data_IF_165498551108
#
_entry.id   IF_165498551108
#
_cell.length_a   1.000
_cell.length_b   1.000
_cell.length_c   1.000
_cell.angle_alpha   90.00
_cell.angle_beta   90.00
_cell.angle_gamma   90.00
#
_symmetry.space_group_name_H-M   'P 1'
#
loop_
_entity.id
_entity.type
_entity.pdbx_description
1 polymer ?
#
# COMPACT_ATOMS: atom_id res chain seq x y z
N UNK A 1 22.66 51.84 39.60
CA UNK A 1 22.30 50.11 40.10
C UNK A 1 21.58 49.73 39.24
N UNK A 2 22.57 49.46 37.95
CA UNK A 2 21.49 48.65 36.03
C UNK A 2 21.27 47.31 36.16
N UNK A 3 20.55 47.16 36.74
CA UNK A 3 20.19 45.57 36.77
C UNK A 3 20.39 45.13 34.95
N UNK A 4 21.53 44.52 35.02
CA UNK A 4 21.54 43.73 33.70
C UNK A 4 20.21 42.57 33.24
N UNK A 5 20.19 43.12 32.15
CA UNK A 5 18.18 42.15 31.52
C UNK A 5 19.38 40.92 30.65
N UNK A 6 19.58 39.97 31.49
CA UNK A 6 20.19 38.99 30.24
C UNK A 6 18.95 38.74 29.45
N UNK A 7 19.04 39.27 28.01
CA UNK A 7 18.62 38.50 27.33
C UNK A 7 18.87 37.34 26.89
N UNK A 8 17.78 36.03 27.86
CA UNK A 8 17.84 35.07 26.97
C UNK A 8 17.40 34.82 25.42
N UNK A 9 18.75 35.19 24.70
CA UNK A 9 18.29 34.54 23.03
C UNK A 9 17.32 33.37 23.11
N UNK A 10 16.48 32.71 22.38
CA UNK A 10 16.09 31.95 21.40
C UNK A 10 17.05 30.58 21.49
N UNK A 11 17.25 29.66 22.44
CA UNK A 11 18.47 28.50 22.11
C UNK A 11 17.54 27.67 20.97
N UNK A 12 18.47 27.28 20.08
CA UNK A 12 17.67 26.25 19.16
C UNK A 12 17.81 25.02 19.45
N UNK A 13 16.21 24.63 19.70
CA UNK A 13 16.18 23.40 20.88
C UNK A 13 16.61 22.07 19.55
N UNK A 14 18.03 21.60 19.26
CA UNK A 14 18.60 20.91 18.33
C UNK A 14 17.42 19.15 18.44
N UNK A 15 17.70 18.25 19.64
CA UNK A 15 16.42 17.51 20.24
C UNK A 15 15.12 17.14 19.35
N UNK A 16 14.25 18.71 19.39
CA UNK A 16 13.31 18.73 18.99
C UNK A 16 12.97 19.34 17.59
N UNK A 17 13.96 19.61 16.64
CA UNK A 17 14.41 19.59 14.88
C UNK A 17 14.80 18.12 15.03
N UNK A 18 15.60 17.25 16.01
CA UNK A 18 16.17 15.98 14.94
C UNK A 18 14.64 15.12 14.97
N UNK A 19 13.54 15.57 16.47
CA UNK A 19 12.50 14.16 16.27
C UNK A 19 11.53 15.17 15.39
N UNK A 20 11.43 16.29 14.72
CA UNK A 20 10.76 16.73 13.89
C UNK A 20 10.99 15.96 12.51
N UNK A 21 12.17 16.11 12.46
CA UNK A 21 13.06 15.30 11.03
C UNK A 21 12.73 14.25 10.71
N UNK A 22 13.34 13.21 12.27
CA UNK A 22 13.06 11.85 12.58
C UNK A 22 11.50 11.49 12.21
N UNK A 23 10.60 11.93 12.69
CA UNK A 23 8.94 12.17 12.20
C UNK A 23 8.83 12.67 10.78
N UNK A 24 9.09 12.84 10.06
CA UNK A 24 9.04 13.59 8.60
C UNK A 24 9.68 12.26 8.15
N UNK A 25 10.37 11.95 8.32
CA UNK A 25 11.01 10.73 7.41
C UNK A 25 10.19 9.36 8.28
N UNK A 26 10.16 8.95 8.95
CA UNK A 26 8.91 8.10 9.34
C UNK A 26 7.97 7.91 8.86
N UNK A 27 7.22 9.01 8.46
CA UNK A 27 5.90 9.32 7.69
C UNK A 27 6.23 9.08 6.47
N UNK A 28 7.67 9.67 6.01
CA UNK A 28 7.54 9.68 4.31
C UNK A 28 7.91 8.02 3.99
N UNK A 29 8.94 7.66 4.75
CA UNK A 29 9.08 5.92 4.72
C UNK A 29 7.91 5.12 4.97
N UNK A 30 6.91 5.39 5.45
CA UNK A 30 5.64 4.85 5.95
C UNK A 30 4.93 4.74 4.68
N UNK A 31 4.48 6.04 4.30
CA UNK A 31 3.78 5.94 2.75
C UNK A 31 4.71 6.06 1.90
N UNK A 32 5.62 5.13 1.78
CA UNK A 32 6.24 4.28 0.94
C UNK A 32 6.10 3.14 0.96
N UNK A 33 5.61 2.41 2.18
CA UNK A 33 5.11 1.10 1.85
C UNK A 33 4.24 0.66 2.14
N UNK A 34 3.19 1.58 2.75
CA UNK A 34 1.92 1.52 2.62
C UNK A 34 1.06 2.56 1.93
N UNK A 35 -0.43 2.41 1.31
CA UNK A 35 -1.20 2.93 1.28
C UNK A 35 -1.47 3.90 1.99
N UNK A 36 -1.25 4.08 3.24
CA UNK A 36 -2.10 5.01 4.14
C UNK A 36 -2.22 6.26 4.18
N UNK A 37 -1.27 7.03 3.12
CA UNK A 37 -1.73 8.24 2.75
C UNK A 37 -2.45 9.03 1.82
N UNK A 38 -3.10 7.73 0.92
CA UNK A 38 -3.67 8.14 0.18
C UNK A 38 -5.41 8.20 0.54
N UNK A 39 -5.52 7.57 1.64
CA UNK A 39 -7.03 7.17 2.31
C UNK A 39 -6.90 7.79 3.54
N UNK A 40 -6.26 8.50 4.40
CA UNK A 40 -6.59 8.77 5.43
C UNK A 40 -6.52 10.45 5.85
N UNK A 41 -7.19 10.29 6.93
CA UNK A 41 -7.16 11.99 7.56
C UNK A 41 -6.22 12.80 8.45
N UNK A 42 -5.28 11.49 8.10
CA UNK A 42 -3.91 11.78 8.97
C UNK A 42 -2.89 12.79 7.88
N UNK A 43 -3.17 12.69 6.75
CA UNK A 43 -2.23 13.09 5.81
C UNK A 43 -1.90 14.46 6.16
N UNK A 44 -2.92 15.62 6.98
CA UNK A 44 -2.65 16.59 7.72
C UNK A 44 -1.98 16.55 8.55
N UNK A 45 -1.54 15.11 9.38
CA UNK A 45 -0.25 15.66 10.53
C UNK A 45 1.19 15.47 10.04
N UNK A 46 1.32 15.22 8.51
CA UNK A 46 2.99 15.39 7.85
C UNK A 46 3.18 17.02 7.54
N UNK A 47 1.98 18.01 8.30
CA UNK A 47 2.50 19.13 8.16
C UNK A 47 3.03 20.07 9.65
N UNK A 48 3.00 18.87 10.27
CA UNK A 48 3.13 19.31 11.86
C UNK A 48 4.50 19.32 12.28
N UNK A 49 5.70 18.28 11.48
CA UNK A 49 6.89 18.28 11.73
C UNK A 49 7.40 19.72 10.99
N UNK A 50 6.99 19.86 9.50
CA UNK A 50 7.10 21.03 8.93
C UNK A 50 7.05 22.31 9.58
N UNK A 51 5.56 22.42 10.19
CA UNK A 51 5.15 23.65 10.85
C UNK A 51 6.20 23.83 12.23
N UNK A 52 6.35 22.87 12.80
CA UNK A 52 7.42 23.38 13.90
C UNK A 52 8.81 23.48 13.40
N UNK A 53 9.44 22.93 12.12
CA UNK A 53 10.91 23.60 11.57
C UNK A 53 10.60 24.52 10.90
N UNK A 54 9.31 25.23 10.87
CA UNK A 54 9.70 26.57 10.19
C UNK A 54 8.99 27.57 11.20
N UNK A 55 8.42 27.66 12.25
CA UNK A 55 8.20 28.36 13.56
C UNK A 55 9.64 28.37 14.49
N UNK A 56 10.31 27.51 14.30
CA UNK A 56 11.26 27.73 15.27
C UNK A 56 12.47 29.04 14.81
N UNK A 57 12.37 29.90 15.61
CA UNK A 57 13.47 30.81 15.25
C UNK A 57 14.92 30.59 14.96
N UNK A 58 15.08 30.77 13.73
CA UNK A 58 16.49 30.65 12.94
C UNK A 58 17.48 31.52 13.77
N UNK A 59 17.78 31.41 15.14
CA UNK A 59 19.15 31.53 15.52
C UNK A 59 20.11 31.07 14.80
N UNK A 60 20.89 32.10 14.97
CA UNK A 60 22.66 32.05 13.81
C UNK A 60 23.14 30.65 14.70
N UNK A 61 23.62 29.85 13.82
CA UNK A 61 24.87 28.67 14.69
C UNK A 61 25.80 29.00 14.53
N UNK A 62 25.68 29.33 16.26
CA UNK A 62 26.66 29.62 17.24
C UNK A 62 27.69 28.00 16.73
N UNK A 63 28.97 28.21 16.04
CA UNK A 63 30.07 27.57 15.61
C UNK A 63 30.24 26.88 16.94
N UNK A 64 29.77 25.37 17.23
CA UNK A 64 29.88 24.62 18.30
C UNK A 64 30.77 23.95 17.69
N UNK A 65 32.12 23.98 19.02
CA UNK A 65 33.23 22.74 18.77
C UNK A 65 32.57 21.44 17.76
N UNK A 66 33.72 21.11 17.19
CA UNK A 66 33.56 20.36 16.13
C UNK A 66 33.23 18.40 16.91
N UNK A 67 32.04 18.27 16.76
CA UNK A 67 31.77 17.27 16.89
C UNK A 67 32.82 15.82 16.48
N UNK A 68 33.01 14.67 17.01
CA UNK A 68 34.13 13.67 16.31
C UNK A 68 34.09 13.32 15.57
N UNK A 69 34.74 13.61 13.98
CA UNK A 69 34.66 13.16 13.01
C UNK A 69 33.84 11.53 12.91
N UNK A 70 34.08 11.00 13.99
CA UNK A 70 33.58 9.44 14.05
C UNK A 70 31.98 9.47 13.53
N UNK A 71 30.97 10.55 14.34
CA UNK A 71 29.51 10.42 14.42
C UNK A 71 29.20 10.66 12.96
N UNK A 72 29.51 11.98 12.38
CA UNK A 72 29.17 11.70 10.61
C UNK A 72 29.98 10.75 9.81
N UNK A 73 30.99 10.14 9.99
CA UNK A 73 31.32 8.87 9.84
C UNK A 73 30.44 7.65 9.85
N UNK A 74 29.83 7.57 11.06
CA UNK A 74 29.37 5.98 11.62
C UNK A 74 27.92 6.65 10.92
N UNK A 75 27.19 7.75 10.66
CA UNK A 75 25.82 8.11 10.25
C UNK A 75 25.92 7.83 8.69
N UNK A 76 26.88 8.44 8.06
CA UNK A 76 27.26 8.11 6.52
C UNK A 76 27.27 6.68 6.14
N UNK A 77 28.27 5.63 6.89
CA UNK A 77 28.27 4.25 6.53
C UNK A 77 26.77 3.63 7.18
N UNK A 78 26.20 4.28 8.06
CA UNK A 78 25.11 3.48 8.40
C UNK A 78 23.91 3.61 7.35
N UNK A 79 23.40 5.26 6.76
CA UNK A 79 23.32 5.41 5.27
C UNK A 79 23.47 4.58 4.48
N UNK A 80 24.38 3.77 4.02
CA UNK A 80 25.31 3.43 3.10
C UNK A 80 24.92 2.01 3.07
N UNK A 81 24.93 1.49 4.47
CA UNK A 81 24.45 0.14 4.34
C UNK A 81 22.92 0.02 4.40
N UNK A 82 22.57 1.02 4.78
CA UNK A 82 20.60 0.64 4.43
C UNK A 82 20.09 1.04 2.95
N UNK A 83 20.79 1.83 2.64
CA UNK A 83 20.82 2.00 1.03
C UNK A 83 21.07 0.72 0.60
N UNK A 84 22.46 0.19 0.95
CA UNK A 84 22.87 -1.20 0.21
C UNK A 84 21.99 -2.02 0.55
N UNK A 85 21.53 -2.71 1.73
CA UNK A 85 20.52 -3.49 1.88
C UNK A 85 18.93 -3.13 1.95
N UNK A 86 18.82 -2.42 1.51
CA UNK A 86 17.44 -1.47 1.46
C UNK A 86 16.56 -1.26 0.00
N UNK A 87 17.60 -1.28 -0.84
CA UNK A 87 17.53 -1.01 -2.55
C UNK A 87 16.53 -1.72 -2.99
N UNK A 88 16.64 -3.38 -2.93
CA UNK A 88 15.60 -3.99 -3.64
C UNK A 88 14.50 -4.12 -2.97
N UNK A 89 14.54 -4.11 -1.73
CA UNK A 89 12.81 -4.09 -1.13
C UNK A 89 12.04 -2.61 -1.71
N UNK A 90 12.93 -1.71 -1.33
CA UNK A 90 12.45 -0.33 -1.54
C UNK A 90 11.98 0.04 -2.85
N UNK A 91 12.76 0.15 -4.18
CA UNK A 91 12.54 -0.26 -5.49
C UNK A 91 11.43 -1.10 -5.79
N UNK A 92 11.10 -2.34 -5.21
CA UNK A 92 9.87 -3.14 -5.69
C UNK A 92 9.01 -2.21 -5.07
N UNK A 93 8.84 -1.70 -3.57
CA UNK A 93 7.67 -1.21 -2.84
C UNK A 93 7.19 0.54 -4.14
N UNK A 94 8.55 1.11 -4.46
CA UNK A 94 8.24 2.16 -5.67
C UNK A 94 7.45 1.82 -6.34
N UNK A 95 8.32 0.78 -7.36
CA UNK A 95 7.34 -0.02 -8.48
C UNK A 95 5.64 -0.28 -7.99
N UNK A 96 5.95 -1.15 -7.02
CA UNK A 96 4.06 -1.28 -6.79
C UNK A 96 3.21 -0.14 -6.63
N UNK A 97 3.82 1.16 -6.14
CA UNK A 97 3.54 2.16 -5.64
C UNK A 97 2.65 3.13 -7.05
N UNK A 98 3.79 2.83 -7.78
CA UNK A 98 3.55 3.30 -9.20
C UNK A 98 2.36 2.48 -10.08
N UNK A 99 2.62 1.48 -10.09
CA UNK A 99 1.52 0.45 -10.41
C UNK A 99 0.26 0.80 -10.17
N UNK A 100 0.01 0.94 -8.92
CA UNK A 100 -1.33 1.34 -8.25
C UNK A 100 -1.82 2.65 -8.63
N UNK A 101 -0.65 3.97 -9.11
CA UNK A 101 -1.02 5.22 -9.47
C UNK A 101 -2.06 4.71 -10.74
N UNK A 102 -0.80 4.38 -11.79
CA UNK A 102 -1.34 4.18 -13.47
C UNK A 102 -2.77 3.33 -13.35
N UNK A 103 -2.82 1.89 -12.29
CA UNK A 103 -4.04 1.90 -12.08
C UNK A 103 -5.26 2.22 -12.27
N UNK A 104 -5.26 3.15 -10.76
CA UNK A 104 -6.16 4.38 -10.41
C UNK A 104 -6.54 5.04 -11.55
N UNK A 105 -5.66 5.81 -12.00
CA UNK A 105 -5.80 6.29 -13.51
C UNK A 105 -6.66 6.08 -14.44
N UNK A 106 -6.10 4.55 -14.86
CA UNK A 106 -6.77 4.35 -15.82
C UNK A 106 -8.36 3.52 -15.77
N UNK A 107 -8.50 3.04 -14.43
CA UNK A 107 -9.71 3.45 -13.78
C UNK A 107 -10.83 4.40 -13.67
N UNK A 108 -10.14 5.45 -13.28
CA UNK A 108 -10.75 6.65 -13.21
C UNK A 108 -10.93 7.32 -14.53
N UNK A 109 -10.42 7.23 -15.79
CA UNK A 109 -10.42 7.80 -17.03
C UNK A 109 -11.58 7.51 -17.35
N UNK A 110 -12.08 6.19 -17.28
CA UNK A 110 -13.59 6.10 -17.89
C UNK A 110 -15.38 6.09 -17.39
N UNK A 111 -14.79 6.72 -15.76
CA UNK A 111 -16.09 6.77 -14.62
C UNK A 111 -16.37 8.13 -15.16
N UNK A 112 -17.81 8.23 -15.33
CA UNK A 112 -18.99 9.14 -15.94
C UNK A 112 -19.54 9.23 -14.50
N UNK A 113 -19.85 10.24 -13.85
CA UNK A 113 -20.95 10.41 -13.33
C UNK A 113 -22.30 10.59 -13.11
N UNK A 114 -23.48 9.87 -13.47
CA UNK A 114 -23.75 9.14 -12.15
C UNK A 114 -23.77 7.49 -12.29
N UNK A 115 -23.19 7.48 -13.19
CA UNK A 115 -22.90 5.73 -14.02
C UNK A 115 -21.73 5.24 -12.64
N UNK A 116 -22.41 3.75 -11.78
CA UNK A 116 -21.65 2.92 -10.94
C UNK A 116 -21.82 2.14 -12.03
N UNK A 117 -20.42 2.03 -12.33
CA UNK A 117 -19.91 0.63 -13.27
C UNK A 117 -19.16 -0.50 -12.22
N UNK A 118 -19.45 -1.76 -12.67
CA UNK A 118 -18.78 -2.49 -11.86
C UNK A 118 -17.21 -2.77 -12.04
N UNK A 119 -16.69 -2.73 -11.20
CA UNK A 119 -15.05 -2.24 -11.34
C UNK A 119 -14.53 -3.15 -11.82
N UNK A 120 -14.96 -4.35 -12.16
CA UNK A 120 -14.37 -5.71 -13.20
C UNK A 120 -14.49 -5.42 -14.61
N UNK A 121 -15.83 -4.48 -15.05
CA UNK A 121 -16.23 -4.40 -16.05
C UNK A 121 -14.72 -2.93 -16.44
N UNK A 122 -14.98 -2.12 -15.40
CA UNK A 122 -14.38 -0.91 -15.58
C UNK A 122 -13.03 -1.65 -16.00
N UNK A 123 -12.40 -2.35 -15.10
CA UNK A 123 -10.74 -3.01 -15.72
C UNK A 123 -10.30 -3.90 -17.08
N UNK A 124 -11.62 -4.48 -17.60
CA UNK A 124 -11.83 -5.13 -18.72
C UNK A 124 -11.49 -3.78 -19.52
N UNK A 125 -12.38 -2.73 -19.78
CA UNK A 125 -12.53 -1.41 -20.44
C UNK A 125 -11.33 -1.26 -20.99
N UNK A 126 -10.53 -1.20 -20.13
CA UNK A 126 -9.22 -0.23 -19.82
C UNK A 126 -8.11 -0.58 -20.27
N UNK A 127 -6.56 0.23 -20.40
CA UNK A 127 -5.51 -0.28 -20.98
C UNK A 127 -5.00 -0.42 -19.20
N UNK A 128 -4.56 -1.46 -18.72
CA UNK A 128 -4.03 -1.92 -17.55
C UNK A 128 -2.45 -2.21 -17.80
N UNK A 129 -1.88 -2.15 -18.81
CA UNK A 129 -0.84 -2.99 -19.35
C UNK A 129 0.42 -2.23 -18.56
N UNK A 130 0.54 -0.91 -18.91
CA UNK A 130 1.60 0.07 -18.10
C UNK A 130 1.92 -0.38 -16.46
N UNK A 131 0.24 -0.53 -15.69
CA UNK A 131 0.19 -1.06 -14.40
C UNK A 131 0.69 -2.46 -14.20
N UNK A 132 0.31 -3.39 -14.87
CA UNK A 132 0.57 -4.68 -15.28
C UNK A 132 2.38 -4.94 -15.02
N UNK A 133 2.92 -4.34 -15.94
CA UNK A 133 4.31 -4.49 -15.94
C UNK A 133 5.14 -4.16 -14.90
N UNK A 134 4.39 -3.08 -14.32
CA UNK A 134 4.79 -1.77 -13.26
C UNK A 134 4.89 -3.11 -11.79
N UNK A 135 3.68 -4.36 -11.59
CA UNK A 135 3.82 -5.32 -10.79
C UNK A 135 4.69 -6.16 -11.12
N UNK A 136 4.51 -6.51 -11.72
CA UNK A 136 5.69 -7.50 -12.36
C UNK A 136 6.74 -7.17 -12.46
N UNK A 137 7.59 -5.62 -12.73
CA UNK A 137 8.45 -5.71 -12.02
C UNK A 137 8.96 -5.02 -10.79
N UNK A 138 8.10 -4.67 -9.62
CA UNK A 138 7.86 -4.89 -7.95
C UNK A 138 8.35 -6.28 -7.65
N UNK A 139 7.50 -7.45 -8.42
CA UNK A 139 7.81 -8.96 -7.95
C UNK A 139 9.16 -9.29 -8.51
N UNK A 140 9.51 -8.97 -9.37
CA UNK A 140 10.76 -9.25 -10.13
C UNK A 140 12.13 -8.92 -9.16
N UNK A 141 11.97 -7.78 -8.13
CA UNK A 141 12.52 -7.34 -7.35
C UNK A 141 12.34 -7.42 -5.77
N UNK A 142 10.72 -7.72 -5.87
CA UNK A 142 10.48 -8.81 -3.85
C UNK A 142 9.43 -9.82 -4.76
N UNK A 143 9.48 -11.00 -5.07
CA UNK A 143 8.27 -12.09 -5.10
C UNK A 143 7.39 -11.81 -4.36
N UNK A 144 8.05 -11.47 -2.76
CA UNK A 144 6.88 -11.51 -1.14
C UNK A 144 5.90 -10.38 -1.23
N UNK A 145 6.50 -9.41 -2.07
CA UNK A 145 6.01 -8.27 -2.13
C UNK A 145 4.55 -8.12 -2.24
N UNK A 146 3.60 -8.27 -1.05
CA UNK A 146 2.13 -8.39 -0.65
C UNK A 146 1.28 -7.68 -1.50
N UNK A 147 1.40 -6.23 -1.40
CA UNK A 147 0.99 -5.24 -2.48
C UNK A 147 0.61 -5.88 -3.60
N UNK A 148 1.95 -5.84 -4.21
CA UNK A 148 2.21 -6.30 -5.88
C UNK A 148 1.09 -7.75 -5.77
N UNK A 149 1.50 -8.72 -5.22
CA UNK A 149 0.91 -10.01 -5.36
C UNK A 149 -0.76 -9.53 -5.33
N UNK A 150 -1.40 -8.86 -3.97
CA UNK A 150 -2.66 -8.76 -3.80
C UNK A 150 -2.99 -7.94 -5.00
N UNK A 151 -2.70 -6.76 -5.50
CA UNK A 151 -3.04 -5.91 -6.21
C UNK A 151 -3.16 -6.74 -8.16
N UNK A 152 -2.49 -7.58 -8.07
CA UNK A 152 -2.22 -8.08 -9.28
C UNK A 152 -2.94 -8.97 -9.60
N UNK A 153 -2.70 -10.26 -8.34
CA UNK A 153 -4.39 -11.13 -8.38
C UNK A 153 -5.44 -10.64 -8.51
N UNK A 154 -5.59 -9.41 -8.05
CA UNK A 154 -7.20 -8.85 -7.67
C UNK A 154 -7.29 -8.61 -9.63
N UNK A 155 -6.23 -7.60 -10.50
CA UNK A 155 -6.52 -7.81 -11.87
C UNK A 155 -7.20 -8.90 -12.67
N UNK A 156 -5.71 -10.53 -12.63
CA UNK A 156 -6.34 -11.37 -13.31
C UNK A 156 -7.63 -11.96 -12.62
N UNK A 157 -8.00 -11.95 -11.40
CA UNK A 157 -9.48 -12.41 -11.10
C UNK A 157 -10.66 -11.53 -12.12
N UNK A 158 -10.21 -10.15 -12.80
CA UNK A 158 -10.99 -9.27 -13.33
C UNK A 158 -10.92 -9.81 -14.93
N UNK A 159 -9.48 -9.69 -15.20
CA UNK A 159 -9.12 -10.31 -16.19
C UNK A 159 -9.80 -11.90 -17.31
N UNK A 160 -10.17 -12.81 -16.04
CA UNK A 160 -10.65 -14.12 -15.84
C UNK A 160 -8.71 -14.76 -15.93
N UNK A 161 -7.57 -14.80 -15.70
CA UNK A 161 -6.58 -15.81 -15.72
C UNK A 161 -6.85 -16.46 -13.76
N UNK A 162 -7.34 -16.84 -13.93
CA UNK A 162 -7.75 -17.54 -12.48
C UNK A 162 -6.65 -18.02 -11.51
N UNK A 163 -5.89 -18.93 -12.77
CA UNK A 163 -4.92 -19.57 -12.59
C UNK A 163 -3.56 -18.66 -11.80
N UNK A 164 -3.45 -17.63 -12.10
CA UNK A 164 -2.19 -16.51 -11.75
C UNK A 164 -2.69 -15.75 -10.51
N UNK A 165 -4.10 -15.48 -11.02
CA UNK A 165 -5.03 -15.15 -9.40
C UNK A 165 -4.56 -15.60 -8.54
N UNK A 166 -4.92 -16.90 -8.27
CA UNK A 166 -4.81 -17.88 -7.04
C UNK A 166 -3.22 -17.70 -6.77
N UNK A 167 -2.35 -17.98 -7.98
CA UNK A 167 -0.86 -17.88 -6.99
C UNK A 167 -0.15 -16.88 -6.51
N UNK A 168 -1.00 -15.38 -7.13
CA UNK A 168 -0.34 -14.14 -6.86
C UNK A 168 -0.94 -13.70 -5.26
N UNK A 169 -2.55 -14.24 -5.11
CA UNK A 169 -3.11 -14.45 -3.86
C UNK A 169 -2.82 -14.93 -3.09
N UNK A 170 -2.50 -15.91 -3.14
CA UNK A 170 -1.75 -16.87 -2.35
C UNK A 170 -0.13 -16.43 -1.60
N UNK A 171 0.39 -15.98 -2.39
CA UNK A 171 1.88 -15.52 -1.97
C UNK A 171 1.03 -13.86 -1.18
N UNK A 172 0.19 -12.92 -1.08
CA UNK A 172 -0.23 -12.03 -0.55
C UNK A 172 -0.66 -12.87 1.13
N UNK A 173 -1.88 -13.60 0.63
CA UNK A 173 -2.37 -14.05 1.98
C UNK A 173 -1.28 -14.35 2.54
N UNK A 174 -0.18 -15.48 2.30
CA UNK A 174 0.77 -15.95 3.20
C UNK A 174 1.74 -14.79 3.96
N UNK A 175 1.61 -13.66 3.78
CA UNK A 175 2.20 -12.66 4.05
C UNK A 175 1.45 -11.80 4.78
N UNK A 176 0.31 -11.45 4.39
CA UNK A 176 -0.74 -10.93 5.57
C UNK A 176 -2.00 -11.89 5.81
N UNK A 177 -2.30 -13.13 6.60
CA UNK A 177 -2.89 -13.87 7.06
C UNK A 177 -4.21 -13.08 7.52
N UNK A 178 -3.77 -12.22 8.07
CA UNK A 178 -5.24 -11.54 9.26
C UNK A 178 -5.74 -10.51 8.09
N UNK A 179 -5.52 -10.46 6.95
CA UNK A 179 -6.21 -9.33 6.13
C UNK A 179 -7.73 -9.90 5.79
N UNK A 180 -8.52 -9.76 6.09
CA UNK A 180 -10.13 -10.25 5.95
C UNK A 180 -10.20 -9.58 4.15
N UNK A 181 -9.47 -8.82 3.18
CA UNK A 181 -9.39 -8.60 1.66
C UNK A 181 -8.74 -9.65 1.21
N UNK A 182 -8.00 -10.24 1.95
CA UNK A 182 -6.76 -11.03 1.56
C UNK A 182 -7.35 -12.61 1.48
N UNK A 183 -8.25 -12.91 2.77
CA UNK A 183 -8.92 -14.19 2.59
C UNK A 183 -10.35 -14.22 1.81
N UNK A 184 -11.03 -12.83 1.56
CA UNK A 184 -11.90 -12.99 0.62
C UNK A 184 -11.39 -13.46 -0.48
N UNK A 185 -10.37 -12.22 -1.55
CA UNK A 185 -10.17 -12.40 -2.79
C UNK A 185 -9.37 -13.91 -3.03
N UNK A 186 -8.77 -14.19 -1.92
CA UNK A 186 -7.99 -15.91 -2.43
C UNK A 186 -9.15 -16.94 -2.24
N UNK A 187 -9.62 -16.47 -1.38
CA UNK A 187 -10.74 -17.31 -1.17
C UNK A 187 -11.97 -17.66 -2.75
N UNK A 188 -12.10 -16.46 -3.27
CA UNK A 188 -12.86 -16.37 -4.69
C UNK A 188 -11.68 -17.24 -5.52
N UNK A 189 -10.58 -16.74 -5.56
CA UNK A 189 -9.77 -17.44 -6.67
C UNK A 189 -9.50 -19.12 -6.14
N UNK A 190 -9.81 -19.85 -5.13
CA UNK A 190 -9.86 -20.88 -4.70
C UNK A 190 -11.05 -21.51 -5.25
N UNK A 191 -12.26 -20.87 -5.02
CA UNK A 191 -13.72 -21.37 -5.80
C UNK A 191 -13.29 -21.11 -7.10
N UNK A 192 -13.92 -19.88 -7.76
CA UNK A 192 -13.59 -20.30 -9.47
C UNK A 192 -12.30 -21.37 -9.90
N UNK A 193 -11.17 -21.41 -9.11
CA UNK A 193 -10.66 -22.72 -9.45
C UNK A 193 -10.57 -24.20 -9.21
N UNK A 194 -12.13 -24.11 -8.50
CA UNK A 194 -12.69 -25.67 -7.60
C UNK A 194 -12.49 -26.01 -6.83
N UNK A 195 -11.72 -25.45 -6.18
CA UNK A 195 -11.54 -25.50 -4.78
C UNK A 195 -11.83 -24.88 -3.73
N UNK A 196 -13.69 -25.79 -3.49
CA UNK A 196 -14.61 -24.94 -2.84
C UNK A 196 -14.59 -24.91 -1.79
N UNK A 197 -14.29 -26.48 -1.11
CA UNK A 197 -14.07 -26.73 0.25
C UNK A 197 -12.44 -25.40 1.04
N UNK A 198 -11.97 -25.06 0.33
CA UNK A 198 -11.14 -24.61 0.78
C UNK A 198 -11.27 -22.93 1.07
N UNK A 199 -12.36 -22.54 -0.01
CA UNK A 199 -12.56 -20.93 -0.23
C UNK A 199 -13.33 -20.77 0.78
N UNK A 200 -14.76 -21.92 0.78
CA UNK A 200 -15.29 -21.96 2.03
C UNK A 200 -15.07 -21.67 3.51
N UNK A 201 -14.15 -22.71 3.53
CA UNK A 201 -13.36 -22.68 4.76
C UNK A 201 -12.57 -21.47 5.19
N UNK A 202 -12.06 -20.62 4.09
CA UNK A 202 -11.29 -19.38 4.64
C UNK A 202 -12.57 -18.85 4.79
N UNK A 203 -13.45 -18.34 3.91
CA UNK A 203 -14.47 -17.32 4.08
C UNK A 203 -15.28 -17.13 5.34
N UNK A 204 -15.52 -18.78 5.66
CA UNK A 204 -16.26 -18.79 6.82
C UNK A 204 -15.53 -18.12 8.17
N UNK A 205 -13.74 -17.90 8.02
CA UNK A 205 -13.49 -17.23 9.26
C UNK A 205 -13.50 -15.95 9.24
N UNK A 206 -13.94 -15.28 8.02
CA UNK A 206 -14.18 -13.81 7.99
C UNK A 206 -15.94 -13.61 8.81
N UNK A 207 -16.38 -12.18 8.82
CA UNK A 207 -17.59 -11.67 8.76
C UNK A 207 -17.67 -11.22 7.22
N UNK A 208 -18.60 -11.92 6.27
CA UNK A 208 -18.89 -11.51 5.01
C UNK A 208 -19.93 -10.52 4.97
N UNK A 209 -19.57 -9.74 3.98
CA UNK A 209 -21.02 -9.15 4.02
C UNK A 209 -21.84 -9.74 2.67
N UNK A 210 -22.51 -10.03 3.12
CA UNK A 210 -23.73 -11.16 1.61
C UNK A 210 -23.74 -9.95 0.43
N UNK A 211 -23.53 -8.62 0.70
CA UNK A 211 -23.61 -8.04 -0.83
C UNK A 211 -22.57 -8.05 -1.31
N UNK A 212 -21.31 -8.49 -0.75
CA UNK A 212 -19.95 -8.59 -1.72
C UNK A 212 -19.96 -9.88 -2.36
N UNK A 213 -20.48 -10.94 -2.09
CA UNK A 213 -21.02 -12.42 -2.25
C UNK A 213 -21.65 -12.36 -3.28
N UNK A 214 -23.16 -12.00 -3.32
CA UNK A 214 -23.86 -11.24 -3.92
C UNK A 214 -23.34 -10.58 -5.33
N UNK A 215 -22.28 -9.67 -5.27
CA UNK A 215 -21.66 -8.87 -6.47
C UNK A 215 -20.51 -9.58 -7.10
N UNK A 216 -20.25 -10.80 -6.26
CA UNK A 216 -19.05 -11.48 -7.08
C UNK A 216 -20.08 -12.45 -7.86
N UNK A 217 -21.34 -12.95 -7.13
CA UNK A 217 -21.97 -13.77 -8.25
C UNK A 217 -22.76 -13.77 -9.54
N UNK A 218 -23.05 -11.72 -9.14
CA UNK A 218 -23.92 -11.49 -10.49
C UNK A 218 -22.15 -10.82 -11.37
N UNK A 219 -21.44 -10.79 -11.29
CA UNK A 219 -20.31 -10.45 -12.03
C UNK A 219 -20.06 -11.72 -13.01
N UNK A 220 -19.96 -12.70 -12.33
CA UNK A 220 -19.80 -14.19 -13.50
C UNK A 220 -21.29 -14.31 -14.04
N UNK A 221 -22.36 -14.33 -13.89
CA UNK A 221 -23.36 -14.21 -14.43
C UNK A 221 -23.09 -12.91 -15.29
N UNK A 222 -22.74 -11.90 -15.13
CA UNK A 222 -22.83 -10.60 -16.48
C UNK A 222 -21.91 -11.24 -17.33
N UNK A 223 -20.93 -11.67 -17.04
CA UNK A 223 -19.79 -12.52 -17.87
C UNK A 223 -20.08 -13.45 -18.78
N UNK A 224 -21.61 -13.45 -18.30
CA UNK A 224 -21.86 -15.07 -18.79
C UNK A 224 -20.66 -16.46 -18.91
N UNK A 225 -19.90 -16.78 -17.28
CA UNK A 225 -19.30 -17.73 -16.87
C UNK A 225 -20.26 -18.68 -16.10
N UNK A 226 -20.87 -19.17 -16.91
CA UNK A 226 -21.83 -20.29 -15.82
C UNK A 226 -21.04 -20.94 -15.24
N UNK A 227 -20.19 -21.63 -15.55
CA UNK A 227 -19.39 -22.23 -14.42
C UNK A 227 -18.75 -21.73 -13.01
N UNK A 228 -18.01 -20.89 -13.16
CA UNK A 228 -17.58 -19.82 -11.72
C UNK A 228 -19.16 -19.14 -11.35
N UNK A 229 -20.35 -19.00 -11.92
CA UNK A 229 -21.71 -18.60 -11.89
C UNK A 229 -21.82 -19.64 -10.65
N UNK A 230 -21.96 -21.01 -11.04
CA UNK A 230 -22.48 -22.31 -10.39
C UNK A 230 -21.30 -22.97 -8.93
N UNK A 231 -20.02 -22.25 -9.43
CA UNK A 231 -19.32 -22.79 -8.16
C UNK A 231 -19.25 -21.50 -7.04
N UNK A 232 -19.82 -20.28 -7.59
CA UNK A 232 -20.19 -19.13 -6.13
C UNK A 232 -21.35 -19.78 -6.00
N UNK A 233 -22.08 -20.07 -6.57
CA UNK A 233 -23.86 -19.82 -6.11
C UNK A 233 -23.70 -21.11 -5.10
N UNK A 234 -22.85 -22.37 -5.33
CA UNK A 234 -22.88 -23.59 -4.37
C UNK A 234 -22.50 -23.02 -2.82
N UNK A 235 -21.45 -22.04 -2.94
CA UNK A 235 -20.60 -21.59 -1.85
C UNK A 235 -21.73 -20.43 -0.62
N UNK A 236 -22.26 -19.99 -1.47
CA UNK A 236 -23.43 -19.15 -1.03
C UNK A 236 -24.28 -19.42 -0.12
N UNK A 237 -24.51 -20.62 -0.94
CA UNK A 237 -26.16 -21.37 -0.83
C UNK A 237 -25.74 -22.13 1.12
N UNK A 238 -24.47 -22.26 0.93
CA UNK A 238 -23.80 -23.49 2.23
C UNK A 238 -23.36 -22.32 3.33
N UNK A 239 -23.20 -20.94 3.11
CA UNK A 239 -22.73 -19.69 3.87
C UNK A 239 -23.68 -19.43 5.16
#
# INVERSE_FOLDING_TARGET
>A
REAGRRQIGPTLNWPLLAAAACSLLTIMVHGLVEDALYGSRALLLLFVPLAFVMVLPQTELKKTNSLPHILPAAAAALLLLLIFTGIRPLRSYIFSNMAAVQQSRAELSVYSWPEWRLQDEVRQAVDLTPAIQHYQQALALNPRNASANRRLGQLELSLGDYTAAQQHLALAYAAMPWSNTLRQLYGEALVVNGRLSDGAALWATINNDQDQLAARLFWYEYIHDSKRKDQMQQIVDNL
#
